data_IF_637234772046
#
_entry.id   IF_637234772046
#
_cell.length_a   1.000
_cell.length_b   1.000
_cell.length_c   1.000
_cell.angle_alpha   90.00
_cell.angle_beta   90.00
_cell.angle_gamma   90.00
#
_symmetry.space_group_name_H-M   'P 1'
#
loop_
_entity.id
_entity.type
_entity.pdbx_description
1 polymer ?
#
# COMPACT_ATOMS: atom_id res chain seq x y z
N UNK A 1 -0.90 0.95 43.43
CA UNK A 1 -0.55 -0.18 43.35
C UNK A 1 0.55 -0.26 42.58
N UNK A 2 1.62 -0.83 42.89
CA UNK A 2 3.08 -0.21 42.37
C UNK A 2 3.63 -0.71 40.95
N UNK A 3 3.22 -0.92 39.61
CA UNK A 3 3.97 -1.54 39.22
C UNK A 3 5.65 -2.05 39.01
N UNK A 4 6.13 -3.18 39.46
CA UNK A 4 7.17 -3.55 39.87
C UNK A 4 7.71 -4.60 38.54
N UNK A 5 9.06 -4.14 38.02
CA UNK A 5 9.78 -4.68 37.02
C UNK A 5 10.26 -6.06 37.21
N UNK A 6 9.88 -7.00 36.12
CA UNK A 6 10.06 -8.41 36.37
C UNK A 6 11.31 -8.76 37.04
N UNK A 7 12.56 -7.79 37.26
CA UNK A 7 13.81 -7.87 38.03
C UNK A 7 13.36 -8.06 39.44
N UNK A 8 12.84 -7.33 39.52
CA UNK A 8 12.52 -6.12 41.02
C UNK A 8 11.48 -7.68 41.75
N UNK A 9 10.36 -8.10 41.02
CA UNK A 9 9.73 -9.56 41.59
C UNK A 9 9.84 -10.34 41.52
N UNK A 10 11.37 -10.89 40.46
CA UNK A 10 12.50 -12.39 41.13
C UNK A 10 13.14 -11.97 42.43
N UNK A 11 13.62 -10.65 42.31
CA UNK A 11 14.58 -10.25 43.68
C UNK A 11 13.27 -10.63 45.01
N UNK A 12 12.11 -9.88 45.12
CA UNK A 12 11.28 -10.19 45.53
C UNK A 12 10.54 -11.56 45.73
N UNK A 13 11.07 -12.52 45.32
CA UNK A 13 10.43 -13.65 45.32
C UNK A 13 11.66 -14.49 46.12
N UNK A 14 12.66 -13.88 46.12
CA UNK A 14 14.02 -14.57 46.45
C UNK A 14 14.21 -13.96 48.37
N UNK A 15 13.63 -12.87 48.41
CA UNK A 15 14.09 -12.15 49.65
C UNK A 15 12.68 -12.43 50.54
N UNK A 16 12.84 -12.67 52.26
CA UNK A 16 12.11 -13.24 53.14
C UNK A 16 10.84 -12.09 53.17
N UNK A 17 9.76 -12.49 52.80
CA UNK A 17 9.16 -11.68 53.10
C UNK A 17 9.13 -10.79 54.38
N UNK A 18 8.72 -9.47 54.92
CA UNK A 18 8.77 -8.66 55.75
C UNK A 18 8.10 -9.12 56.87
N UNK A 19 8.68 -9.63 57.90
CA UNK A 19 8.26 -10.28 59.33
C UNK A 19 7.37 -9.44 60.10
N UNK A 20 6.15 -9.64 60.32
CA UNK A 20 5.55 -8.84 61.08
C UNK A 20 6.52 -8.67 62.41
N UNK A 21 6.48 -8.18 63.38
CA UNK A 21 7.36 -8.05 64.62
C UNK A 21 7.63 -9.05 65.14
N UNK A 22 6.28 -10.61 64.99
CA UNK A 22 6.15 -11.64 65.80
C UNK A 22 6.56 -13.01 64.89
N UNK A 23 7.75 -12.74 64.14
CA UNK A 23 8.16 -14.01 63.50
C UNK A 23 7.50 -14.51 62.20
N UNK A 24 6.26 -14.03 62.45
CA UNK A 24 5.23 -14.82 61.00
C UNK A 24 4.46 -13.89 60.01
N UNK A 25 4.49 -14.57 59.09
CA UNK A 25 4.13 -13.69 57.61
C UNK A 25 2.42 -13.03 57.62
N UNK A 26 2.27 -12.34 57.62
CA UNK A 26 1.08 -12.10 57.47
C UNK A 26 0.50 -12.48 56.43
N UNK A 27 -0.85 -12.87 57.10
CA UNK A 27 -1.96 -12.53 55.34
C UNK A 27 -2.34 -11.47 54.55
N UNK A 28 -1.77 -10.32 54.85
CA UNK A 28 -1.85 -9.42 54.69
C UNK A 28 -0.09 -9.16 53.46
N UNK A 29 0.41 -9.58 54.06
CA UNK A 29 1.83 -9.22 53.27
C UNK A 29 1.74 -10.42 51.94
N UNK A 30 1.57 -11.17 52.15
CA UNK A 30 0.99 -12.04 50.80
C UNK A 30 0.25 -11.92 49.87
N UNK A 31 -0.57 -11.53 50.91
CA UNK A 31 -1.81 -10.55 49.32
C UNK A 31 -1.36 -9.32 48.62
N UNK A 32 0.14 -8.49 49.17
CA UNK A 32 0.96 -7.49 49.20
C UNK A 32 1.18 -7.97 48.07
N UNK A 33 2.10 -8.89 48.05
CA UNK A 33 2.91 -9.54 47.11
C UNK A 33 2.03 -9.96 45.45
N UNK A 34 0.93 -10.72 46.05
CA UNK A 34 0.44 -11.07 45.07
C UNK A 34 -0.52 -10.38 44.59
N UNK A 35 -0.71 -8.77 44.67
CA UNK A 35 -1.13 -7.61 44.12
C UNK A 35 -0.13 -6.82 43.20
N UNK A 36 0.73 -6.93 43.88
CA UNK A 36 2.32 -6.65 42.90
C UNK A 36 2.59 -7.34 41.57
N UNK A 37 2.46 -8.83 41.89
CA UNK A 37 2.41 -9.62 40.58
C UNK A 37 1.36 -9.62 39.73
N UNK A 38 0.51 -9.62 40.35
CA UNK A 38 -0.50 -9.09 39.25
C UNK A 38 -0.59 -8.01 38.66
N UNK A 39 -0.39 -6.36 39.21
CA UNK A 39 -0.62 -5.10 38.64
C UNK A 39 0.91 -5.44 37.61
N UNK A 40 1.81 -5.55 37.63
CA UNK A 40 2.97 -5.92 37.04
C UNK A 40 2.52 -6.95 35.69
N UNK A 41 2.34 -8.04 36.12
CA UNK A 41 1.73 -8.97 34.59
C UNK A 41 1.06 -8.39 33.76
N UNK A 42 1.58 -8.32 32.39
CA UNK A 42 0.88 -7.71 31.37
C UNK A 42 -0.05 -9.37 31.19
N UNK A 43 -1.76 -9.05 31.10
CA UNK A 43 -2.01 -10.23 30.59
C UNK A 43 -2.51 -10.23 29.28
N UNK A 44 -2.50 -11.37 28.75
CA UNK A 44 -2.61 -11.42 27.76
C UNK A 44 -4.21 -11.32 26.94
N UNK A 45 -5.52 -10.68 27.74
CA UNK A 45 -6.17 -10.12 27.03
C UNK A 45 -6.40 -8.41 27.46
N UNK A 46 -5.36 -7.94 27.75
CA UNK A 46 -5.13 -6.44 27.71
C UNK A 46 -3.78 -6.07 26.93
N UNK A 47 -3.47 -6.99 26.36
CA UNK A 47 -2.53 -6.85 24.46
C UNK A 47 -3.41 -6.64 23.53
N UNK A 48 -2.97 -6.24 22.58
CA UNK A 48 -4.27 -5.58 21.38
C UNK A 48 -3.85 -6.95 20.82
N UNK A 49 -4.79 -6.85 20.20
CA UNK A 49 -5.50 -8.47 19.22
C UNK A 49 -4.15 -9.54 18.51
N UNK A 50 -3.74 -7.51 17.80
CA UNK A 50 -2.36 -8.37 17.28
C UNK A 50 -1.26 -8.76 17.41
N UNK A 51 -1.19 -8.35 19.03
CA UNK A 51 0.00 -9.42 19.45
C UNK A 51 -0.60 -11.08 19.75
N UNK A 52 -1.56 -11.33 19.06
CA UNK A 52 -1.94 -13.04 19.51
C UNK A 52 -2.25 -13.32 18.45
N UNK A 53 -3.00 -12.58 17.49
CA UNK A 53 -3.22 -13.12 16.38
C UNK A 53 -1.94 -13.49 15.12
N UNK A 54 -1.36 -12.42 15.53
CA UNK A 54 -0.59 -11.97 14.25
C UNK A 54 -1.11 -11.16 12.91
N UNK A 55 -1.81 -11.04 12.69
CA UNK A 55 -2.81 -10.72 11.46
C UNK A 55 -2.32 -8.91 11.52
N UNK A 56 -1.99 -8.75 10.07
CA UNK A 56 -2.14 -7.32 10.09
C UNK A 56 -2.96 -6.62 9.88
N UNK A 57 -4.05 -6.99 9.73
CA UNK A 57 -5.22 -6.68 9.74
C UNK A 57 -6.03 -6.02 11.12
N UNK A 58 -5.18 -6.84 12.48
CA UNK A 58 -5.51 -6.00 13.72
C UNK A 58 -4.72 -5.10 14.25
N UNK A 59 -3.70 -4.63 13.10
CA UNK A 59 -2.85 -2.94 13.65
C UNK A 59 -4.31 -2.22 13.52
N UNK A 60 -4.18 -1.13 14.57
CA UNK A 60 -4.63 0.43 14.40
C UNK A 60 -4.19 1.15 14.17
N UNK A 61 -4.61 2.19 13.74
CA UNK A 61 -3.37 3.25 13.21
C UNK A 61 -3.14 2.68 11.90
N UNK A 62 -3.29 2.33 11.09
CA UNK A 62 -2.73 1.82 10.13
C UNK A 62 -2.95 3.21 8.84
N UNK A 63 -1.90 3.41 7.95
CA UNK A 63 -1.68 4.50 7.05
C UNK A 63 -3.00 4.51 5.96
N UNK A 64 -3.48 5.62 5.56
CA UNK A 64 -4.29 5.15 4.35
C UNK A 64 -3.31 4.86 2.90
N UNK A 65 -3.82 3.89 2.58
CA UNK A 65 -3.02 3.33 1.19
C UNK A 65 -3.52 4.28 -0.19
N UNK A 66 -2.80 4.60 -0.88
CA UNK A 66 -3.27 5.39 -2.29
C UNK A 66 -4.47 4.25 -3.04
N UNK A 67 -5.20 4.61 -3.73
CA UNK A 67 -5.57 3.89 -4.24
C UNK A 67 -5.52 3.01 -5.56
N UNK A 68 -4.08 3.16 -5.50
CA UNK A 68 -3.04 2.34 -6.47
C UNK A 68 -3.05 1.06 -5.86
N UNK A 69 -2.66 1.31 -4.65
CA UNK A 69 -2.69 -0.08 -3.88
C UNK A 69 -3.68 -1.05 -3.50
N UNK A 70 -4.55 -0.63 -3.79
CA UNK A 70 -5.47 -1.59 -3.70
C UNK A 70 -6.04 -2.27 -4.90
N UNK A 71 -5.22 -1.82 -5.87
CA UNK A 71 -5.81 -2.32 -7.63
C UNK A 71 -4.25 -3.28 -7.94
N UNK A 72 -5.13 -4.03 -8.58
CA UNK A 72 -3.89 -4.88 -9.63
C UNK A 72 -3.62 -4.26 -10.78
N UNK A 73 -2.24 -4.68 -10.76
CA UNK A 73 -1.48 -4.23 -12.20
C UNK A 73 -1.86 -5.16 -13.51
N UNK A 74 -2.70 -4.08 -14.64
CA UNK A 74 -2.85 -5.13 -15.73
C UNK A 74 -3.47 -4.14 -16.48
N UNK A 75 -4.36 -4.52 -17.92
CA UNK A 75 -5.21 -4.11 -18.74
C UNK A 75 -6.65 -4.08 -18.62
N UNK A 76 -7.38 -4.68 -17.61
CA UNK A 76 -8.44 -4.29 -17.55
C UNK A 76 -9.25 -3.71 -16.36
N UNK A 77 -10.52 -3.02 -17.07
CA UNK A 77 -10.98 -2.17 -16.27
C UNK A 77 -10.65 -2.12 -14.27
N UNK A 78 -10.82 -1.17 -13.84
CA UNK A 78 -10.55 -1.49 -12.29
C UNK A 78 -9.04 -1.41 -12.06
N UNK A 79 -8.05 -1.96 -13.08
CA UNK A 79 -6.56 -2.33 -12.52
C UNK A 79 -5.86 -0.83 -12.64
N UNK A 80 -4.49 -0.61 -12.01
CA UNK A 80 -3.36 -0.10 -12.45
C UNK A 80 -2.49 -0.56 -14.31
N UNK A 81 -2.86 0.46 -15.10
CA UNK A 81 -2.21 0.34 -15.96
C UNK A 81 -0.45 0.01 -16.06
N UNK A 82 -0.26 -0.98 -16.90
CA UNK A 82 0.77 -1.61 -16.97
C UNK A 82 1.98 -0.81 -17.56
N UNK A 83 2.67 -0.29 -17.80
CA UNK A 83 4.23 0.42 -18.68
C UNK A 83 4.80 -0.80 -19.21
N UNK A 84 5.32 -0.12 -20.27
CA UNK A 84 5.70 -1.05 -21.82
C UNK A 84 7.73 -0.62 -20.84
N UNK A 85 8.60 -1.62 -21.71
CA UNK A 85 9.57 -1.55 -21.80
C UNK A 85 10.66 -0.42 -22.04
N UNK A 86 10.01 0.42 -22.34
CA UNK A 86 10.15 1.79 -22.73
C UNK A 86 9.44 3.09 -21.87
N UNK A 87 9.34 2.61 -20.53
CA UNK A 87 8.24 3.27 -19.70
C UNK A 87 6.91 4.08 -20.25
N UNK A 88 6.25 3.33 -20.89
CA UNK A 88 5.12 4.02 -21.82
C UNK A 88 3.80 3.43 -21.51
N UNK A 89 2.89 3.92 -21.26
CA UNK A 89 1.63 2.89 -21.40
C UNK A 89 1.39 2.57 -23.04
N UNK A 90 1.29 0.80 -22.73
CA UNK A 90 0.88 -0.07 -23.84
C UNK A 90 0.21 0.23 -24.86
N UNK A 91 0.01 0.70 -26.28
CA UNK A 91 -0.78 0.68 -27.02
C UNK A 91 -1.51 0.11 -27.35
N UNK A 92 -1.26 -1.19 -26.46
CA UNK A 92 -2.62 -2.18 -26.69
C UNK A 92 -3.85 -2.12 -25.30
N UNK A 93 -3.66 -0.71 -24.34
CA UNK A 93 -4.47 -0.49 -23.53
C UNK A 93 -5.10 0.78 -23.66
N UNK A 94 -4.72 1.74 -24.61
CA UNK A 94 -5.17 2.88 -25.64
C UNK A 94 -6.42 2.37 -26.16
N UNK A 95 -7.14 3.60 -26.13
CA UNK A 95 -8.56 3.71 -27.28
C UNK A 95 -7.71 3.30 -28.44
N UNK A 96 -8.68 2.94 -29.59
CA UNK A 96 -8.12 3.22 -31.18
C UNK A 96 -7.43 4.70 -31.02
N UNK A 97 -5.88 4.68 -31.14
CA UNK A 97 -4.68 5.77 -30.89
C UNK A 97 -4.75 5.87 -32.13
N UNK A 98 -4.23 7.23 -32.67
CA UNK A 98 -3.33 7.81 -33.46
C UNK A 98 -2.12 7.44 -33.37
N UNK A 99 -1.39 6.65 -34.14
CA UNK A 99 0.08 6.39 -33.56
C UNK A 99 0.98 7.81 -33.90
N UNK A 100 0.61 8.56 -34.81
CA UNK A 100 1.26 9.65 -35.04
C UNK A 100 0.44 10.61 -36.01
N UNK A 101 0.99 11.91 -35.25
CA UNK A 101 0.43 13.51 -35.95
C UNK A 101 1.39 13.59 -36.70
N UNK A 102 1.49 13.50 -38.36
CA UNK A 102 2.31 14.78 -39.47
C UNK A 102 2.09 15.35 -40.22
N UNK A 103 2.82 16.62 -39.78
CA UNK A 103 2.32 17.69 -41.00
C UNK A 103 3.58 17.84 -42.46
N UNK A 104 2.58 18.34 -43.09
CA UNK A 104 3.40 17.99 -44.35
C UNK A 104 2.99 19.81 -45.04
N UNK A 105 3.75 20.28 -46.07
CA UNK A 105 3.68 21.14 -46.67
C UNK A 105 2.19 21.83 -47.56
N UNK A 106 1.68 20.55 -48.34
CA UNK A 106 0.58 20.62 -49.09
C UNK A 106 0.08 19.27 -49.49
N UNK A 107 -1.03 18.64 -50.56
CA UNK A 107 -1.30 17.72 -50.56
C UNK A 107 -0.17 16.38 -51.41
N UNK A 108 0.63 17.14 -52.05
CA UNK A 108 1.30 16.87 -52.84
C UNK A 108 2.93 16.15 -52.12
N UNK A 109 2.93 16.80 -50.91
CA UNK A 109 4.04 16.45 -50.21
C UNK A 109 3.71 14.89 -49.24
N UNK A 110 2.23 14.56 -49.06
CA UNK A 110 1.92 13.69 -48.35
C UNK A 110 2.87 12.42 -49.18
N UNK A 111 3.29 11.09 -48.64
CA UNK A 111 3.83 10.31 -48.87
C UNK A 111 2.90 9.46 -49.64
N UNK A 112 3.64 8.75 -51.17
CA UNK A 112 2.80 8.04 -51.56
C UNK A 112 1.66 7.01 -51.62
N UNK A 113 2.14 6.83 -50.31
CA UNK A 113 1.52 5.24 -49.42
C UNK A 113 1.44 5.72 -47.94
N UNK A 114 0.37 6.13 -47.45
CA UNK A 114 0.00 5.89 -46.14
C UNK A 114 0.19 5.05 -45.19
N UNK A 115 0.22 5.21 -44.06
CA UNK A 115 0.43 4.18 -42.91
C UNK A 115 -1.25 4.36 -42.32
N UNK A 116 -1.74 2.99 -41.66
CA UNK A 116 -3.14 3.43 -41.07
C UNK A 116 -3.14 3.86 -39.92
N UNK A 117 -3.68 4.39 -38.76
CA UNK A 117 -3.66 4.95 -37.79
C UNK A 117 -2.75 6.25 -37.54
N UNK A 118 -2.20 6.51 -38.36
CA UNK A 118 -1.49 8.03 -38.71
C UNK A 118 -2.54 8.87 -39.16
N UNK A 119 -2.90 10.46 -38.88
CA UNK A 119 -3.03 11.54 -39.34
C UNK A 119 -1.96 12.47 -39.68
N UNK A 120 -2.45 13.06 -41.13
CA UNK A 120 -2.29 13.71 -41.93
C UNK A 120 -2.38 14.75 -41.95
N UNK A 121 -1.81 16.06 -41.57
CA UNK A 121 -2.21 17.32 -41.59
C UNK A 121 -1.74 18.23 -42.73
N UNK A 122 -2.48 18.62 -43.84
CA UNK A 122 -1.46 19.83 -44.64
C UNK A 122 -1.78 21.02 -44.21
N UNK A 123 -0.46 21.74 -44.04
CA UNK A 123 -0.49 23.52 -43.43
C UNK A 123 -0.82 24.49 -44.22
N UNK A 124 -0.80 24.39 -46.21
CA UNK A 124 -1.46 25.75 -46.61
C UNK A 124 -2.93 25.21 -46.53
N UNK A 125 -3.09 24.23 -46.29
CA UNK A 125 -5.14 24.07 -45.79
C UNK A 125 -5.52 23.59 -44.60
N UNK A 126 -4.71 23.61 -44.12
CA UNK A 126 -5.04 22.70 -42.24
C UNK A 126 -6.15 21.59 -42.65
N UNK A 127 -5.86 20.97 -43.97
CA UNK A 127 -7.17 19.85 -44.00
C UNK A 127 -5.84 18.50 -42.81
N UNK A 128 -7.05 17.76 -42.55
CA UNK A 128 -6.77 16.42 -42.15
C UNK A 128 -7.14 15.16 -42.95
N UNK A 129 -6.18 13.98 -43.33
CA UNK A 129 -5.99 13.50 -43.87
C UNK A 129 -6.07 12.19 -43.14
N UNK A 130 -6.82 10.65 -43.43
CA UNK A 130 -6.58 9.36 -43.22
C UNK A 130 -5.81 8.22 -44.14
N UNK A 131 -5.08 7.68 -44.15
CA UNK A 131 -4.80 6.85 -45.13
C UNK A 131 -5.89 5.63 -45.43
N UNK A 132 -7.14 5.28 -45.93
CA UNK A 132 -7.78 4.29 -46.34
C UNK A 132 -7.38 2.98 -46.83
N UNK A 133 -5.34 2.58 -46.86
CA UNK A 133 -5.38 1.20 -47.09
C UNK A 133 -5.16 1.46 -48.68
N UNK A 134 -5.56 2.25 -49.52
CA UNK A 134 -5.15 2.77 -51.35
C UNK A 134 -5.23 4.18 -51.67
N UNK A 135 -5.95 5.27 -50.61
CA UNK A 135 -6.08 6.22 -50.52
C UNK A 135 -5.94 7.45 -49.64
N UNK A 136 -5.58 8.88 -49.90
CA UNK A 136 -5.93 9.39 -48.49
C UNK A 136 -7.08 9.71 -48.82
N UNK A 137 -7.72 10.03 -47.52
CA UNK A 137 -9.44 10.61 -47.42
C UNK A 137 -9.12 11.44 -46.37
N UNK A 138 -9.78 12.40 -46.92
CA UNK A 138 -10.02 13.84 -45.83
C UNK A 138 -10.95 13.54 -44.83
#
# INVERSE_FOLDING_TARGET
MTVRTRAQINSDADTLLPDNTSAEISPADLRGRIKDLADSAAFSAELAAVATTGAYADLAGKPTLGSAAALSAGTSAGNVPVLDGSGKIAAAVLPSYVDDVLEFANFAALPGTGETGKIYITLDTNAEYRWSGSVYIQ
#
